data_IF_673164188523
#
_entry.id   IF_673164188523
#
_cell.length_a   1.000
_cell.length_b   1.000
_cell.length_c   1.000
_cell.angle_alpha   90.00
_cell.angle_beta   90.00
_cell.angle_gamma   90.00
#
_symmetry.space_group_name_H-M   'P 1'
#
loop_
_entity.id
_entity.type
_entity.pdbx_description
1 polymer ?
#
# COMPACT_ATOMS: atom_id res chain seq x y z
N UNK A 1 -24.39 8.75 18.81
CA UNK A 1 -25.04 8.09 17.47
C UNK A 1 -23.12 7.37 17.35
N UNK A 2 -23.39 6.51 16.80
CA UNK A 2 -22.00 5.55 16.40
C UNK A 2 -22.24 5.58 14.97
N UNK A 3 -20.45 5.79 14.41
CA UNK A 3 -20.30 5.99 13.36
C UNK A 3 -20.45 4.69 12.82
N UNK A 4 -20.80 4.49 11.28
CA UNK A 4 -20.99 3.54 10.33
C UNK A 4 -20.19 3.72 9.66
N UNK A 5 -19.67 2.49 8.93
CA UNK A 5 -19.12 2.50 7.48
C UNK A 5 -20.11 1.61 6.57
N UNK A 6 -19.63 2.27 5.17
CA UNK A 6 -20.08 1.29 3.97
C UNK A 6 -18.75 1.22 3.07
N UNK A 7 -19.09 0.33 2.45
CA UNK A 7 -17.52 -0.12 1.37
C UNK A 7 -17.99 0.28 -0.12
N UNK A 8 -17.59 1.49 -0.15
CA UNK A 8 -17.73 2.75 -1.09
C UNK A 8 -17.16 1.97 -2.82
N UNK A 9 -15.67 1.19 -2.23
CA UNK A 9 -15.02 0.54 -3.49
C UNK A 9 -13.76 -0.03 -2.84
N UNK A 10 -12.86 -0.78 -3.97
CA UNK A 10 -11.87 -1.53 -3.60
C UNK A 10 -11.19 -1.59 -4.55
N UNK A 11 -9.51 -1.11 -4.01
CA UNK A 11 -8.44 -0.78 -5.24
C UNK A 11 -7.51 -2.39 -4.77
N UNK A 12 -7.15 -2.99 -6.17
CA UNK A 12 -6.39 -4.26 -6.20
C UNK A 12 -5.03 -3.41 -7.08
N UNK A 13 -3.98 -3.12 -6.41
CA UNK A 13 -2.83 -2.78 -6.83
C UNK A 13 -2.32 -4.26 -7.66
N UNK A 14 -1.55 -3.94 -8.63
CA UNK A 14 -0.16 -4.51 -8.99
C UNK A 14 1.02 -3.86 -8.67
N UNK A 15 1.67 -4.37 -8.72
CA UNK A 15 3.05 -4.30 -7.88
C UNK A 15 4.32 -4.53 -8.09
N UNK A 16 5.86 -4.05 -8.54
CA UNK A 16 6.79 -4.76 -8.53
C UNK A 16 7.47 -5.11 -7.19
N UNK A 17 8.54 -5.85 -7.66
CA UNK A 17 9.67 -5.86 -6.55
C UNK A 17 10.27 -5.21 -5.70
N UNK A 18 10.17 -5.18 -4.40
CA UNK A 18 11.04 -4.14 -3.54
C UNK A 18 12.18 -3.51 -4.20
N UNK A 19 11.77 -2.28 -4.12
CA UNK A 19 13.44 -1.64 -4.31
C UNK A 19 14.08 -1.49 -2.87
N UNK A 20 15.09 -1.97 -2.29
CA UNK A 20 15.88 -1.38 -0.80
C UNK A 20 16.90 -0.19 -1.29
N UNK A 21 16.54 0.64 -0.24
CA UNK A 21 16.93 2.23 -0.43
C UNK A 21 18.19 2.49 0.64
N UNK A 22 18.23 1.28 1.80
CA UNK A 22 18.78 1.66 2.95
C UNK A 22 18.07 1.09 3.92
N UNK A 23 19.13 0.87 5.62
CA UNK A 23 18.68 0.37 6.30
C UNK A 23 20.00 0.48 7.50
N UNK A 24 19.12 0.85 8.57
CA UNK A 24 20.19 1.42 9.96
C UNK A 24 19.26 1.10 11.27
N UNK A 25 19.68 0.95 12.60
CA UNK A 25 19.24 0.36 13.39
C UNK A 25 17.69 1.38 14.25
N UNK A 26 17.94 2.89 13.56
CA UNK A 26 17.38 3.95 14.53
C UNK A 26 15.97 4.31 13.83
N UNK A 27 16.52 3.98 11.87
CA UNK A 27 15.28 4.51 10.96
C UNK A 27 14.94 3.32 10.62
N UNK A 28 15.49 2.03 10.79
CA UNK A 28 14.85 1.30 9.92
C UNK A 28 14.94 1.15 8.91
N UNK A 29 14.56 -0.05 7.71
CA UNK A 29 14.61 -0.51 6.47
C UNK A 29 13.89 0.64 5.97
N UNK A 30 14.24 1.18 4.57
CA UNK A 30 13.78 1.98 3.62
C UNK A 30 13.70 1.52 2.40
N UNK A 31 12.81 1.30 2.26
CA UNK A 31 12.13 0.55 0.67
C UNK A 31 10.89 0.98 -0.11
N UNK A 32 11.04 1.23 -1.44
CA UNK A 32 10.20 1.32 -2.04
C UNK A 32 9.34 0.35 -3.26
N UNK A 33 8.34 0.78 -3.09
CA UNK A 33 7.56 -0.50 -3.89
C UNK A 33 6.63 -0.07 -5.52
N UNK A 34 7.18 0.07 -6.29
CA UNK A 34 6.25 0.86 -7.68
C UNK A 34 5.06 -0.07 -7.53
N UNK A 35 4.12 0.93 -7.73
CA UNK A 35 2.80 0.61 -8.29
C UNK A 35 2.53 0.54 -9.60
N UNK A 36 2.59 -0.42 -10.48
CA UNK A 36 2.61 -0.62 -12.00
C UNK A 36 1.66 -1.02 -12.41
N UNK A 37 0.04 -0.40 -11.87
CA UNK A 37 -1.15 -0.05 -12.29
C UNK A 37 -2.13 -1.51 -11.51
N UNK A 38 -2.99 -1.63 -11.72
CA UNK A 38 -4.44 -2.24 -11.37
C UNK A 38 -5.88 -1.79 -11.67
N UNK A 39 -6.47 -2.46 -10.51
CA UNK A 39 -8.31 -2.30 -10.99
C UNK A 39 -8.81 -1.47 -8.96
N UNK A 40 -9.86 -0.60 -9.90
CA UNK A 40 -10.74 0.19 -8.76
C UNK A 40 -12.29 -0.48 -9.10
N UNK A 41 -12.54 -1.11 -8.35
CA UNK A 41 -13.81 -1.84 -8.36
C UNK A 41 -14.94 -1.29 -7.31
N UNK A 42 -16.53 -0.36 -7.74
CA UNK A 42 -17.15 -0.07 -7.28
C UNK A 42 -18.31 -0.77 -6.63
N UNK A 43 -18.43 -0.45 -5.42
CA UNK A 43 -19.61 -0.98 -4.39
C UNK A 43 -20.66 0.40 -4.18
N UNK A 44 -20.85 0.58 -3.11
CA UNK A 44 -21.90 1.50 -2.66
C UNK A 44 -21.42 3.13 -3.73
N UNK A 45 -20.22 3.32 -4.22
CA UNK A 45 -20.00 3.93 -5.33
C UNK A 45 -19.83 3.16 -6.75
N UNK A 46 -20.64 3.71 -7.62
CA UNK A 46 -20.69 3.38 -8.69
C UNK A 46 -19.28 3.21 -9.89
N UNK A 47 -18.42 3.68 -8.94
CA UNK A 47 -16.65 4.02 -9.72
C UNK A 47 -16.09 2.94 -10.18
N UNK A 48 -16.04 2.44 -11.41
CA UNK A 48 -15.20 1.71 -11.71
C UNK A 48 -14.44 2.22 -12.87
N UNK A 49 -12.60 1.39 -12.55
CA UNK A 49 -11.88 1.88 -13.15
C UNK A 49 -10.44 1.86 -13.29
N UNK A 50 -9.23 1.78 -13.60
CA UNK A 50 -7.98 1.51 -13.50
C UNK A 50 -6.85 2.40 -12.70
N UNK A 51 -5.90 1.82 -12.17
CA UNK A 51 -5.15 2.40 -11.24
C UNK A 51 -3.78 2.71 -12.26
N UNK A 52 -3.43 3.61 -12.67
CA UNK A 52 -2.49 4.44 -13.31
C UNK A 52 -0.97 4.21 -12.87
N UNK A 53 0.04 3.28 -13.59
CA UNK A 53 1.02 3.69 -13.71
C UNK A 53 2.08 4.54 -12.72
N UNK A 54 2.92 4.05 -12.69
CA UNK A 54 3.94 5.46 -11.93
C UNK A 54 3.96 6.33 -10.38
N UNK A 55 2.85 5.36 -9.70
CA UNK A 55 2.62 5.60 -8.65
C UNK A 55 3.93 4.67 -7.73
N UNK A 56 4.04 5.54 -6.47
CA UNK A 56 5.58 4.66 -5.62
C UNK A 56 4.43 4.56 -4.09
N UNK A 57 5.06 3.19 -3.33
CA UNK A 57 4.65 3.15 -1.64
C UNK A 57 6.21 3.42 -1.00
N UNK A 58 6.32 4.29 -0.62
CA UNK A 58 7.21 4.49 0.42
C UNK A 58 7.49 4.34 1.63
N UNK A 59 7.83 3.12 1.80
CA UNK A 59 7.83 2.07 2.90
C UNK A 59 9.00 2.73 4.22
N UNK A 60 8.69 2.38 5.36
CA UNK A 60 10.22 1.89 6.32
C UNK A 60 9.42 1.19 7.43
N UNK A 61 10.24 -0.17 7.16
CA UNK A 61 10.20 -1.11 8.17
C UNK A 61 11.17 -0.72 9.55
N UNK A 62 10.31 -0.37 10.21
CA UNK A 62 11.02 0.06 11.69
C UNK A 62 11.30 -1.25 12.49
N UNK A 63 12.54 -1.25 13.61
CA UNK A 63 13.39 -2.26 13.81
C UNK A 63 12.27 -3.33 14.73
N UNK A 64 10.96 -2.92 15.15
CA UNK A 64 10.35 -3.38 15.77
C UNK A 64 9.56 -4.54 14.97
N UNK A 65 9.27 -4.10 13.77
CA UNK A 65 8.63 -4.90 12.48
C UNK A 65 7.38 -4.16 12.41
N UNK A 66 6.93 -3.31 12.53
CA UNK A 66 6.15 -2.40 12.24
C UNK A 66 6.53 -1.37 10.88
N UNK A 67 5.62 -1.99 9.98
CA UNK A 67 5.90 -0.75 8.60
C UNK A 67 4.76 0.51 8.73
N UNK A 68 5.47 1.63 8.55
CA UNK A 68 4.83 2.72 7.76
C UNK A 68 4.62 2.65 6.41
N UNK A 69 3.64 2.90 5.60
CA UNK A 69 3.14 2.88 4.41
C UNK A 69 2.84 4.62 3.72
N UNK A 70 3.39 4.98 3.28
CA UNK A 70 3.02 5.74 2.26
C UNK A 70 2.99 6.30 0.73
N UNK A 71 1.62 5.46 0.00
CA UNK A 71 1.78 5.25 -0.70
C UNK A 71 0.98 6.73 -1.43
N UNK A 72 1.57 6.60 -2.98
CA UNK A 72 1.05 7.91 -3.96
C UNK A 72 0.63 7.81 -5.40
N UNK A 73 -0.28 7.84 -5.96
CA UNK A 73 -0.84 7.37 -7.22
C UNK A 73 -2.36 7.72 -7.70
N UNK A 74 -2.11 7.28 -9.31
CA UNK A 74 -3.58 7.66 -9.77
C UNK A 74 -4.08 6.79 -10.02
N UNK A 75 -5.59 7.38 -10.09
CA UNK A 75 -7.00 6.23 -10.58
C UNK A 75 -7.28 7.35 -11.81
N UNK A 76 -7.76 6.43 -12.77
CA UNK A 76 -8.52 6.76 -13.95
C UNK A 76 -9.94 6.06 -14.17
N UNK A 77 -10.97 6.76 -13.85
CA UNK A 77 -12.47 6.14 -14.40
C UNK A 77 -12.36 5.98 -15.20
N UNK A 78 -13.40 4.88 -15.61
CA UNK A 78 -14.37 4.68 -16.66
C UNK A 78 -14.60 5.55 -17.62
N UNK A 79 -15.21 6.35 -16.59
CA UNK A 79 -16.44 7.75 -17.21
C UNK A 79 -15.09 8.91 -17.53
N UNK A 80 -13.52 8.93 -17.40
CA UNK A 80 -12.61 9.72 -17.79
C UNK A 80 -12.11 10.67 -16.67
N UNK A 81 -13.21 10.86 -15.18
CA UNK A 81 -12.83 11.39 -14.50
C UNK A 81 -11.33 11.00 -13.88
N UNK A 82 -10.54 11.56 -12.98
CA UNK A 82 -9.69 11.09 -12.56
C UNK A 82 -9.26 11.42 -10.68
N UNK A 83 -8.50 11.05 -10.18
CA UNK A 83 -8.12 11.65 -8.71
C UNK A 83 -6.28 10.45 -8.19
N UNK A 84 -6.02 11.43 -7.80
CA UNK A 84 -4.97 11.53 -6.60
C UNK A 84 -5.16 10.58 -5.28
N UNK A 85 -4.91 9.66 -4.81
CA UNK A 85 -4.59 9.12 -3.94
C UNK A 85 -3.11 9.42 -2.78
N UNK A 86 -3.46 9.48 -1.85
CA UNK A 86 -2.35 9.62 -0.96
C UNK A 86 -2.87 8.31 0.43
N UNK A 87 -2.22 7.55 0.75
CA UNK A 87 -2.72 6.26 1.29
C UNK A 87 -1.78 6.04 1.89
N UNK A 88 -1.70 6.58 3.47
CA UNK A 88 -0.91 6.48 4.58
C UNK A 88 -1.68 5.41 5.41
N UNK A 89 -0.26 4.76 5.96
CA UNK A 89 -0.81 3.68 6.83
C UNK A 89 0.14 2.52 7.84
N UNK A 90 -0.39 1.59 8.59
CA UNK A 90 0.43 1.21 9.19
C UNK A 90 0.30 -0.46 9.23
N UNK A 91 1.69 -1.06 8.83
CA UNK A 91 0.77 -2.69 8.93
C UNK A 91 2.11 -3.44 9.89
N UNK A 92 1.22 -4.40 10.65
CA UNK A 92 2.06 -4.90 11.77
C UNK A 92 2.26 -6.55 11.58
N UNK A 93 2.76 -7.25 11.78
CA UNK A 93 2.99 -8.89 11.83
C UNK A 93 3.21 -9.21 13.32
N UNK A 94 2.62 -10.80 13.08
CA UNK A 94 3.18 -11.31 14.65
C UNK A 94 4.50 -11.51 14.41
N UNK A 95 4.99 -11.60 15.88
CA UNK A 95 6.14 -11.81 16.37
C UNK A 95 7.16 -12.68 15.97
N UNK A 96 6.98 -13.56 15.60
CA UNK A 96 7.16 -15.10 14.63
C UNK A 96 7.70 -14.47 13.21
N UNK A 97 7.04 -13.28 12.68
CA UNK A 97 7.35 -12.63 11.52
C UNK A 97 8.01 -11.36 11.35
N UNK A 98 8.63 -11.31 12.33
CA UNK A 98 9.19 -9.42 12.64
C UNK A 98 10.45 -9.52 12.06
N UNK A 99 11.27 -10.54 12.13
CA UNK A 99 12.69 -11.35 11.44
C UNK A 99 12.33 -11.26 9.59
N UNK A 100 11.68 -11.94 9.46
CA UNK A 100 11.26 -12.11 7.82
C UNK A 100 11.20 -10.64 7.20
N UNK A 101 10.09 -9.46 7.96
CA UNK A 101 9.56 -8.66 7.26
C UNK A 101 11.11 -7.22 7.18
N UNK A 102 11.74 -7.49 8.69
CA UNK A 102 12.98 -6.69 8.96
C UNK A 102 14.16 -7.18 7.24
N UNK A 103 13.88 -8.38 7.08
CA UNK A 103 15.40 -8.95 6.48
C UNK A 103 14.60 -9.17 4.83
N UNK A 104 13.28 -8.14 4.47
CA UNK A 104 12.83 -8.15 3.56
C UNK A 104 12.03 -9.36 2.58
N UNK A 105 11.48 -9.99 3.51
CA UNK A 105 10.90 -11.28 3.35
C UNK A 105 9.26 -10.66 3.17
N UNK A 106 8.13 -11.67 2.63
CA UNK A 106 7.31 -11.26 3.08
C UNK A 106 5.90 -12.07 3.76
N UNK A 107 5.62 -11.67 5.04
CA UNK A 107 4.81 -12.41 5.85
C UNK A 107 3.53 -12.90 4.95
N UNK A 108 2.98 -13.83 5.30
CA UNK A 108 1.38 -14.43 4.57
C UNK A 108 1.01 -12.92 5.02
N UNK A 109 -0.39 -13.10 3.81
CA UNK A 109 -1.51 -12.41 4.05
C UNK A 109 -2.29 -12.92 5.47
N UNK A 110 -3.46 -12.09 5.76
CA UNK A 110 -4.09 -12.15 6.63
C UNK A 110 -5.15 -12.87 5.98
#
# INVERSE_FOLDING_TARGET
MKPKLEKAFEIRCSVAATTFIGQDSKAGRRQLIAITGGELIGFALPWHGTVLPCGVDSQVVRPNGKAELSARYGVKLDDGRSFYIQNDGIRTVPAEYVQTVLSGGIAPAE
#
